data_IF_672307915142
#
_entry.id   IF_672307915142
#
_cell.length_a   1.000
_cell.length_b   1.000
_cell.length_c   1.000
_cell.angle_alpha   90.00
_cell.angle_beta   90.00
_cell.angle_gamma   90.00
#
_symmetry.space_group_name_H-M   'P 1'
#
loop_
_entity.id
_entity.type
_entity.pdbx_description
1 polymer ?
#
# COMPACT_ATOMS: atom_id res chain seq x y z
N UNK A 1 -24.70 -38.94 -30.66
CA UNK A 1 -23.85 -39.16 -29.95
C UNK A 1 -23.76 -40.40 -28.65
N UNK A 2 -24.30 -41.02 -28.58
CA UNK A 2 -24.48 -42.45 -27.84
C UNK A 2 -23.45 -43.15 -26.96
N UNK A 3 -22.90 -43.41 -28.07
CA UNK A 3 -21.84 -43.86 -27.13
C UNK A 3 -20.69 -42.81 -26.20
N UNK A 4 -20.81 -41.33 -26.27
CA UNK A 4 -20.20 -40.23 -25.73
C UNK A 4 -20.84 -40.04 -24.63
N UNK A 5 -21.89 -40.66 -24.13
CA UNK A 5 -22.93 -40.89 -23.04
C UNK A 5 -22.53 -41.59 -22.30
N UNK A 6 -22.35 -42.96 -23.38
CA UNK A 6 -21.73 -44.45 -21.87
C UNK A 6 -20.16 -44.17 -21.69
N UNK A 7 -19.39 -43.53 -22.23
CA UNK A 7 -18.35 -42.55 -21.77
C UNK A 7 -17.76 -42.17 -20.41
N UNK A 8 -19.27 -41.15 -20.93
CA UNK A 8 -19.39 -40.01 -19.54
C UNK A 8 -19.74 -40.40 -18.40
N UNK A 9 -20.82 -41.64 -18.23
CA UNK A 9 -20.90 -42.36 -17.44
C UNK A 9 -20.15 -43.12 -16.58
N UNK A 10 -19.52 -43.99 -17.91
CA UNK A 10 -17.91 -44.66 -16.80
C UNK A 10 -17.02 -44.17 -16.19
N UNK A 11 -16.47 -43.05 -17.43
CA UNK A 11 -15.56 -41.97 -16.33
C UNK A 11 -15.95 -41.13 -15.20
N UNK A 12 -17.43 -41.12 -15.02
CA UNK A 12 -17.67 -40.65 -13.72
C UNK A 12 -17.60 -41.50 -12.99
N UNK A 13 -18.33 -43.01 -12.90
CA UNK A 13 -18.00 -43.99 -11.68
C UNK A 13 -16.68 -44.25 -11.92
N UNK A 14 -15.87 -44.16 -12.65
CA UNK A 14 -14.38 -44.52 -12.02
C UNK A 14 -13.29 -43.13 -11.84
N UNK A 15 -13.78 -42.43 -11.62
CA UNK A 15 -13.24 -40.85 -11.14
C UNK A 15 -13.98 -41.02 -9.45
N UNK A 16 -15.62 -41.07 -9.25
CA UNK A 16 -15.69 -41.44 -8.16
C UNK A 16 -14.80 -42.87 -7.30
N UNK A 17 -14.73 -43.62 -8.10
CA UNK A 17 -14.48 -44.67 -7.14
C UNK A 17 -12.84 -44.41 -7.43
N UNK A 18 -11.73 -43.65 -7.69
CA UNK A 18 -10.65 -43.57 -7.35
C UNK A 18 -10.63 -42.70 -6.09
N UNK A 19 -11.46 -41.34 -6.38
CA UNK A 19 -11.36 -40.70 -4.64
C UNK A 19 -11.90 -41.40 -3.67
N UNK A 20 -12.79 -42.75 -3.70
CA UNK A 20 -12.97 -43.70 -2.40
C UNK A 20 -11.88 -43.82 -2.16
N UNK A 21 -11.23 -44.81 -3.18
CA UNK A 21 -10.11 -45.57 -2.95
C UNK A 21 -9.04 -44.94 -2.79
N UNK A 22 -9.05 -43.65 -2.86
CA UNK A 22 -7.63 -42.92 -2.83
C UNK A 22 -7.98 -41.72 -1.09
N UNK A 23 -6.95 -40.72 -0.53
CA UNK A 23 -6.97 -39.85 0.51
C UNK A 23 -7.07 -38.36 -0.58
N UNK A 24 -7.23 -38.80 -2.22
CA UNK A 24 -7.24 -37.36 -3.21
C UNK A 24 -8.75 -36.91 -3.25
N UNK A 25 -8.40 -35.66 -3.34
CA UNK A 25 -9.56 -34.89 -4.07
C UNK A 25 -9.99 -35.67 -5.44
N UNK A 26 -11.50 -35.42 -5.63
CA UNK A 26 -11.75 -36.23 -7.13
C UNK A 26 -11.42 -35.41 -7.59
N UNK A 27 -11.02 -36.26 -9.00
CA UNK A 27 -11.06 -34.87 -10.32
C UNK A 27 -11.80 -34.46 -10.99
N UNK A 28 -11.75 -33.61 -11.53
CA UNK A 28 -12.78 -32.67 -12.52
C UNK A 28 -12.62 -33.71 -13.54
N UNK A 29 -13.99 -33.02 -14.34
CA UNK A 29 -14.06 -33.88 -15.92
C UNK A 29 -14.71 -32.90 -16.27
N UNK A 30 -14.48 -32.06 -17.08
CA UNK A 30 -14.40 -31.35 -18.20
C UNK A 30 -14.25 -31.53 -19.62
N UNK A 31 -15.12 -31.14 -20.22
CA UNK A 31 -15.02 -31.08 -21.69
C UNK A 31 -15.16 -29.81 -22.82
N UNK A 32 -14.30 -30.01 -23.81
CA UNK A 32 -14.96 -29.00 -25.14
C UNK A 32 -15.86 -29.16 -25.43
N UNK A 33 -16.63 -28.54 -25.58
CA UNK A 33 -18.27 -28.94 -26.34
C UNK A 33 -18.35 -27.40 -27.81
N UNK A 34 -18.92 -27.34 -28.77
CA UNK A 34 -19.21 -27.05 -29.91
C UNK A 34 -20.36 -25.92 -29.22
N UNK A 35 -19.88 -24.48 -29.72
CA UNK A 35 -21.29 -23.40 -29.27
C UNK A 35 -22.35 -23.96 -29.72
N UNK A 36 -23.00 -25.02 -30.76
CA UNK A 36 -24.27 -25.64 -30.69
C UNK A 36 -23.84 -26.81 -29.86
N UNK A 37 -25.47 -27.19 -29.18
CA UNK A 37 -25.41 -28.82 -28.47
C UNK A 37 -25.74 -29.79 -29.36
N UNK A 38 -25.89 -29.50 -30.69
CA UNK A 38 -26.43 -30.24 -31.83
C UNK A 38 -26.16 -29.40 -33.49
N UNK A 39 -25.84 -30.61 -34.27
CA UNK A 39 -25.94 -29.41 -35.56
C UNK A 39 -26.28 -30.94 -36.62
N UNK A 40 -27.13 -30.23 -37.53
CA UNK A 40 -27.88 -31.37 -38.47
C UNK A 40 -28.17 -32.63 -37.89
N UNK A 41 -27.70 -34.43 -37.89
CA UNK A 41 -28.59 -35.04 -37.45
C UNK A 41 -27.80 -36.08 -35.90
N UNK A 42 -26.97 -34.93 -35.54
CA UNK A 42 -25.62 -35.34 -34.22
C UNK A 42 -25.80 -33.87 -33.37
N UNK A 43 -26.69 -34.60 -32.17
CA UNK A 43 -26.93 -34.10 -30.46
C UNK A 43 -25.95 -34.65 -29.84
N UNK A 44 -25.18 -33.77 -28.77
CA UNK A 44 -24.78 -33.89 -27.71
C UNK A 44 -25.89 -34.75 -26.61
N UNK A 45 -25.38 -35.75 -25.78
CA UNK A 45 -25.76 -36.39 -25.07
C UNK A 45 -26.45 -35.52 -23.88
N UNK A 46 -26.95 -34.41 -23.83
CA UNK A 46 -27.50 -33.46 -22.76
C UNK A 46 -27.23 -34.25 -21.08
N UNK A 47 -28.10 -35.10 -21.18
CA UNK A 47 -28.31 -35.83 -19.77
C UNK A 47 -27.53 -36.14 -19.06
N UNK A 48 -26.50 -37.10 -20.03
CA UNK A 48 -25.46 -37.67 -19.68
C UNK A 48 -24.63 -36.59 -19.28
N UNK A 49 -24.46 -35.67 -20.15
CA UNK A 49 -23.14 -34.64 -19.68
C UNK A 49 -23.58 -33.71 -18.64
N UNK A 50 -24.87 -33.47 -18.31
CA UNK A 50 -25.12 -32.95 -17.50
C UNK A 50 -25.05 -33.41 -16.22
N UNK A 51 -25.29 -34.75 -16.02
CA UNK A 51 -24.59 -35.30 -14.51
C UNK A 51 -23.36 -35.90 -14.49
N UNK A 52 -22.89 -35.88 -15.37
CA UNK A 52 -21.60 -36.76 -15.22
C UNK A 52 -20.06 -35.63 -15.39
N UNK A 53 -20.25 -34.47 -16.19
CA UNK A 53 -18.97 -33.23 -16.50
C UNK A 53 -19.68 -32.38 -15.51
N UNK A 54 -18.32 -31.55 -14.82
CA UNK A 54 -18.65 -30.57 -13.85
C UNK A 54 -18.70 -29.03 -14.52
N UNK A 55 -18.24 -28.67 -15.66
CA UNK A 55 -18.72 -28.25 -16.30
C UNK A 55 -18.34 -28.22 -17.96
N UNK A 56 -18.49 -27.74 -19.03
CA UNK A 56 -18.57 -27.65 -20.21
C UNK A 56 -17.81 -26.25 -21.13
N UNK A 57 -16.56 -26.60 -21.77
CA UNK A 57 -16.16 -25.38 -22.17
C UNK A 57 -16.73 -24.89 -23.55
N UNK A 58 -17.27 -23.38 -23.58
CA UNK A 58 -18.01 -23.85 -24.88
C UNK A 58 -17.38 -23.15 -25.74
N UNK A 59 -16.43 -23.83 -27.12
CA UNK A 59 -15.48 -22.83 -28.08
C UNK A 59 -16.72 -22.02 -29.49
N UNK A 60 -16.86 -20.56 -28.64
CA UNK A 60 -17.86 -20.01 -29.02
C UNK A 60 -17.03 -18.94 -29.76
N UNK A 61 -16.11 -19.44 -30.83
CA UNK A 61 -15.23 -19.15 -31.86
C UNK A 61 -15.09 -19.91 -32.94
N UNK A 62 -14.07 -19.34 -33.97
CA UNK A 62 -14.29 -20.12 -35.21
C UNK A 62 -15.40 -19.93 -36.20
N UNK A 63 -16.83 -19.30 -35.97
CA UNK A 63 -17.42 -19.18 -36.79
C UNK A 63 -17.52 -19.39 -38.43
N UNK A 64 -16.72 -18.45 -38.10
CA UNK A 64 -15.98 -17.97 -40.44
C UNK A 64 -14.82 -18.11 -40.31
N UNK A 65 -14.46 -18.40 -41.17
CA UNK A 65 -13.05 -18.66 -41.39
C UNK A 65 -12.45 -19.02 -42.86
N UNK A 66 -11.54 -18.33 -43.02
CA UNK A 66 -10.82 -18.17 -44.29
C UNK A 66 -10.31 -18.96 -45.29
N UNK A 67 -10.27 -19.62 -44.64
CA UNK A 67 -10.32 -21.84 -45.50
C UNK A 67 -11.40 -21.87 -46.18
N UNK A 68 -12.98 -21.41 -45.56
CA UNK A 68 -14.03 -21.93 -45.63
C UNK A 68 -14.88 -20.95 -46.60
N UNK A 69 -14.84 -19.75 -46.01
CA UNK A 69 -15.27 -18.72 -46.34
C UNK A 69 -14.95 -17.45 -46.93
N UNK A 70 -15.40 -17.46 -48.59
CA UNK A 70 -14.68 -16.24 -49.29
C UNK A 70 -15.49 -15.14 -49.20
N UNK A 71 -15.64 -14.57 -48.15
CA UNK A 71 -16.28 -13.37 -47.43
C UNK A 71 -15.54 -12.78 -46.23
N UNK A 72 -15.41 -11.81 -45.87
CA UNK A 72 -14.49 -10.76 -44.59
C UNK A 72 -16.35 -11.57 -43.47
N UNK A 73 -16.06 -11.91 -42.55
CA UNK A 73 -16.45 -11.95 -41.32
C UNK A 73 -16.27 -12.06 -39.90
N UNK A 74 -17.38 -12.28 -38.82
CA UNK A 74 -16.71 -12.45 -37.89
C UNK A 74 -16.67 -13.97 -37.20
N UNK A 75 -15.69 -14.19 -36.51
CA UNK A 75 -15.18 -15.51 -36.70
C UNK A 75 -15.80 -15.66 -35.25
N UNK A 76 -16.29 -15.07 -33.99
CA UNK A 76 -16.38 -14.69 -32.76
C UNK A 76 -17.53 -13.88 -32.21
N UNK A 77 -18.41 -13.52 -32.62
CA UNK A 77 -19.27 -12.82 -32.52
C UNK A 77 -20.07 -12.98 -31.11
N UNK A 78 -20.74 -11.75 -31.09
CA UNK A 78 -21.20 -12.32 -29.65
C UNK A 78 -22.98 -12.44 -29.78
N UNK A 79 -23.15 -11.53 -30.56
CA UNK A 79 -24.58 -11.16 -31.13
C UNK A 79 -24.43 -11.09 -32.88
N UNK A 80 -25.25 -11.55 -33.29
CA UNK A 80 -25.45 -11.40 -35.06
C UNK A 80 -27.01 -10.87 -35.37
N UNK A 81 -27.40 -9.69 -36.01
CA UNK A 81 -28.80 -9.37 -35.86
C UNK A 81 -29.05 -10.17 -37.38
N UNK A 82 -28.18 -10.20 -38.52
CA UNK A 82 -29.09 -11.17 -39.36
C UNK A 82 -28.96 -12.77 -39.15
N UNK A 83 -28.97 -13.15 -38.05
CA UNK A 83 -29.01 -14.26 -37.84
C UNK A 83 -28.30 -15.60 -38.34
N UNK A 84 -26.85 -14.98 -38.44
CA UNK A 84 -25.83 -15.73 -38.62
C UNK A 84 -25.33 -16.45 -37.25
N UNK A 85 -23.98 -17.10 -37.49
CA UNK A 85 -23.44 -17.88 -35.94
C UNK A 85 -23.02 -16.59 -34.76
N UNK A 86 -23.36 -17.00 -34.04
CA UNK A 86 -23.19 -16.24 -32.31
C UNK A 86 -23.36 -17.09 -31.69
N UNK A 87 -22.07 -16.36 -30.25
CA UNK A 87 -22.16 -16.88 -29.23
C UNK A 87 -23.29 -17.12 -27.68
N UNK A 88 -24.47 -15.93 -28.45
CA UNK A 88 -25.85 -15.89 -27.26
C UNK A 88 -26.98 -16.58 -27.85
N UNK A 89 -27.00 -16.87 -29.01
CA UNK A 89 -27.68 -17.81 -29.84
C UNK A 89 -27.37 -19.61 -29.33
N UNK A 90 -25.97 -19.83 -29.25
CA UNK A 90 -25.58 -21.48 -29.32
C UNK A 90 -25.95 -21.58 -27.37
N UNK A 91 -25.72 -20.19 -26.35
CA UNK A 91 -25.71 -20.77 -25.22
C UNK A 91 -27.29 -20.65 -24.93
N UNK A 92 -28.26 -19.67 -25.86
CA UNK A 92 -29.39 -19.71 -25.15
C UNK A 92 -30.31 -21.61 -25.92
N UNK A 93 -29.47 -22.25 -27.37
CA UNK A 93 -29.72 -23.82 -27.05
C UNK A 93 -29.48 -24.55 -26.40
N UNK A 94 -28.32 -24.09 -26.23
CA UNK A 94 -27.07 -25.16 -24.59
C UNK A 94 -28.65 -25.39 -23.65
N UNK A 95 -29.07 -23.90 -22.89
CA UNK A 95 -30.17 -23.62 -22.04
C UNK A 95 -31.38 -24.39 -22.36
N UNK A 96 -32.25 -24.41 -24.08
CA UNK A 96 -33.60 -24.97 -24.68
C UNK A 96 -33.46 -26.48 -24.27
N UNK A 97 -32.23 -26.29 -24.92
CA UNK A 97 -31.89 -28.54 -24.39
C UNK A 97 -31.90 -28.86 -23.30
N UNK A 98 -31.75 -28.02 -22.11
CA UNK A 98 -31.95 -28.29 -20.70
C UNK A 98 -30.34 -28.41 -20.28
N UNK A 99 -29.49 -28.00 -20.38
CA UNK A 99 -28.42 -27.82 -19.81
C UNK A 99 -28.25 -27.08 -18.91
N UNK A 100 -27.77 -27.42 -17.99
CA UNK A 100 -27.52 -25.65 -17.00
C UNK A 100 -26.42 -24.84 -16.99
N UNK A 101 -26.86 -23.40 -17.40
CA UNK A 101 -26.16 -22.12 -17.69
C UNK A 101 -25.07 -22.66 -16.65
N UNK A 102 -24.93 -22.68 -15.08
CA UNK A 102 -23.90 -22.66 -14.23
C UNK A 102 -23.31 -23.64 -14.26
N UNK A 103 -23.20 -24.50 -15.44
CA UNK A 103 -22.45 -25.93 -15.80
C UNK A 103 -21.62 -24.89 -17.30
N UNK A 104 -21.91 -24.22 -17.38
CA UNK A 104 -21.30 -23.70 -19.27
C UNK A 104 -19.88 -22.75 -18.73
N UNK A 105 -18.57 -22.98 -19.56
CA UNK A 105 -17.77 -21.76 -19.51
C UNK A 105 -17.48 -21.44 -20.53
N UNK A 106 -17.72 -19.93 -20.72
CA UNK A 106 -17.55 -19.29 -22.10
C UNK A 106 -15.88 -19.37 -22.71
N UNK A 107 -15.64 -19.69 -23.73
CA UNK A 107 -14.58 -19.52 -24.50
C UNK A 107 -14.66 -18.60 -25.10
N UNK A 108 -12.95 -17.95 -25.03
CA UNK A 108 -12.57 -16.61 -25.62
C UNK A 108 -11.68 -16.55 -26.33
N UNK A 109 -11.44 -16.27 -27.70
CA UNK A 109 -10.44 -16.76 -28.66
C UNK A 109 -8.94 -15.37 -28.37
N UNK A 110 -8.27 -15.67 -28.25
CA UNK A 110 -6.50 -14.44 -28.13
C UNK A 110 -6.52 -14.79 -29.34
N UNK A 111 -7.06 -15.06 -30.20
CA UNK A 111 -6.81 -15.05 -31.66
C UNK A 111 -7.93 -14.38 -32.55
N UNK A 112 -7.07 -14.20 -33.84
CA UNK A 112 -8.24 -13.59 -35.16
C UNK A 112 -8.07 -14.50 -36.13
N UNK A 113 -8.78 -14.34 -37.07
CA UNK A 113 -8.36 -14.09 -38.78
C UNK A 113 -8.14 -13.47 -39.69
N UNK A 114 -7.24 -13.21 -40.53
CA UNK A 114 -7.02 -12.82 -41.97
C UNK A 114 -7.66 -13.36 -42.97
N UNK A 115 -8.47 -12.22 -43.29
CA UNK A 115 -8.89 -12.59 -44.81
C UNK A 115 -7.61 -11.52 -45.73
N UNK A 116 -7.65 -12.11 -47.35
CA UNK A 116 -7.65 -11.35 -48.40
C UNK A 116 -8.48 -10.97 -48.89
N UNK A 117 -8.57 -8.95 -49.52
CA UNK A 117 -9.88 -8.48 -49.66
C UNK A 117 -9.97 -8.79 -51.35
N UNK A 118 -10.83 -8.97 -52.04
CA UNK A 118 -10.94 -8.63 -53.35
C UNK A 118 -10.29 -7.47 -54.23
N UNK A 119 -11.45 -6.39 -53.61
CA UNK A 119 -11.14 -4.98 -53.67
C UNK A 119 -10.81 -4.76 -52.24
N UNK A 120 -9.64 -3.74 -51.84
CA UNK A 120 -9.10 -3.17 -50.62
C UNK A 120 -9.86 -2.29 -50.62
N UNK A 121 -10.77 -1.41 -51.48
CA UNK A 121 -11.64 -0.26 -51.31
C UNK A 121 -13.47 -1.17 -50.52
N UNK A 122 -13.68 -2.30 -51.03
CA UNK A 122 -14.22 -2.47 -50.00
C UNK A 122 -14.24 -3.44 -48.89
N UNK A 123 -14.14 -2.65 -47.98
CA UNK A 123 -13.53 -3.38 -46.55
C UNK A 123 -14.99 -3.71 -45.65
N UNK A 124 -16.00 -3.34 -45.81
CA UNK A 124 -16.51 -3.89 -45.09
C UNK A 124 -16.91 -5.30 -44.43
N UNK A 125 -17.65 -5.33 -43.62
CA UNK A 125 -17.78 -6.93 -42.99
C UNK A 125 -19.22 -7.19 -44.38
N UNK A 126 -19.07 -8.40 -44.54
CA UNK A 126 -19.29 -9.31 -46.01
C UNK A 126 -18.53 -9.01 -46.78
N UNK A 127 -17.61 -8.29 -47.42
CA UNK A 127 -16.86 -8.19 -48.45
C UNK A 127 -16.23 -8.99 -49.35
N UNK A 128 -16.11 -9.56 -50.23
CA UNK A 128 -15.60 -10.99 -50.94
C UNK A 128 -14.05 -10.40 -50.77
N UNK A 129 -13.64 -11.91 -50.41
CA UNK A 129 -12.13 -12.03 -50.23
C UNK A 129 -11.82 -13.04 -50.75
N UNK A 130 -10.49 -13.28 -51.27
CA UNK A 130 -9.68 -14.59 -52.22
C UNK A 130 -9.38 -15.91 -51.35
N UNK A 131 -9.53 -15.48 -50.10
CA UNK A 131 -8.96 -16.76 -48.60
C UNK A 131 -8.11 -15.74 -47.85
N UNK A 132 -7.54 -16.80 -47.38
CA UNK A 132 -6.81 -16.56 -46.58
C UNK A 132 -5.45 -15.18 -46.16
N UNK A 133 -5.38 -14.37 -45.88
CA UNK A 133 -4.38 -13.59 -45.47
C UNK A 133 -3.04 -13.94 -44.27
N UNK A 134 -1.87 -13.20 -44.21
CA UNK A 134 -0.99 -13.27 -43.78
C UNK A 134 -0.28 -14.92 -43.70
N UNK A 135 -1.06 -15.76 -43.58
CA UNK A 135 -1.32 -16.89 -42.43
C UNK A 135 -1.92 -17.93 -43.57
N UNK A 136 -0.97 -18.91 -43.95
CA UNK A 136 -1.51 -20.54 -44.44
C UNK A 136 -3.00 -20.53 -44.39
N UNK A 137 -4.02 -20.40 -42.92
CA UNK A 137 -4.95 -20.63 -43.09
C UNK A 137 -5.65 -19.32 -42.07
N UNK A 138 -4.72 -17.98 -42.49
CA UNK A 138 -5.57 -17.25 -42.20
C UNK A 138 -5.75 -16.34 -40.19
N UNK A 139 -5.19 -17.48 -39.75
CA UNK A 139 -5.36 -17.74 -38.02
C UNK A 139 -3.95 -16.71 -37.49
N UNK A 140 -4.51 -15.78 -36.51
CA UNK A 140 -3.24 -14.76 -36.07
C UNK A 140 -3.35 -14.73 -34.61
N UNK A 141 -2.32 -15.34 -33.74
CA UNK A 141 -2.76 -14.42 -32.28
C UNK A 141 -2.87 -13.05 -32.11
N UNK A 142 -3.37 -12.77 -30.95
CA UNK A 142 -3.85 -11.63 -31.08
C UNK A 142 -2.69 -10.43 -30.45
N UNK A 143 -1.48 -11.12 -29.81
CA UNK A 143 0.17 -10.26 -30.07
C UNK A 143 0.71 -10.32 -31.15
N UNK A 144 0.54 -10.99 -32.09
CA UNK A 144 0.66 -11.13 -33.45
C UNK A 144 0.08 -9.92 -34.19
N UNK A 145 -1.53 -10.18 -33.60
CA UNK A 145 -1.86 -8.87 -34.87
C UNK A 145 -1.76 -7.58 -33.98
N UNK A 146 -1.35 -7.67 -32.89
CA UNK A 146 -0.58 -6.15 -32.35
C UNK A 146 0.00 -5.32 -32.71
N UNK A 147 1.08 -6.33 -32.63
CA UNK A 147 2.60 -6.24 -33.57
C UNK A 147 1.74 -5.58 -35.12
N UNK A 148 1.58 -6.53 -36.00
CA UNK A 148 1.66 -6.39 -36.94
C UNK A 148 0.79 -5.20 -36.86
N UNK A 149 0.01 -4.71 -36.39
CA UNK A 149 -0.78 -3.54 -37.02
C UNK A 149 0.05 -2.26 -36.44
N UNK A 150 0.57 -2.68 -35.49
CA UNK A 150 1.86 -1.74 -35.25
C UNK A 150 2.78 -0.90 -35.98
N UNK A 151 2.91 -2.02 -37.00
CA UNK A 151 3.89 -1.94 -38.28
C UNK A 151 3.40 -1.51 -39.04
N UNK A 152 2.26 -0.82 -39.47
CA UNK A 152 1.10 0.34 -40.46
C UNK A 152 0.48 0.86 -39.48
N UNK A 153 0.88 2.42 -39.03
CA UNK A 153 0.50 3.08 -37.72
C UNK A 153 -0.61 3.76 -39.27
N UNK A 154 -0.36 4.28 -40.11
CA UNK A 154 -0.63 5.16 -40.86
C UNK A 154 -2.04 4.28 -41.84
N UNK A 155 -2.11 3.12 -41.83
CA UNK A 155 -2.85 2.32 -42.40
C UNK A 155 -4.11 1.94 -41.92
N UNK A 156 -3.96 1.24 -40.55
CA UNK A 156 -4.76 1.05 -39.25
C UNK A 156 -5.75 1.50 -38.90
N UNK A 157 -6.65 1.41 -39.27
CA UNK A 157 -8.52 1.99 -39.01
C UNK A 157 -8.89 0.81 -37.77
N UNK A 158 -8.77 0.72 -36.46
CA UNK A 158 -9.27 0.13 -35.39
C UNK A 158 -10.98 0.23 -35.77
N UNK A 159 -11.42 -0.91 -35.63
CA UNK A 159 -13.09 -0.68 -35.28
C UNK A 159 -13.28 -1.58 -34.81
N UNK A 160 -14.16 -1.00 -33.75
CA UNK A 160 -14.66 -1.89 -32.00
C UNK A 160 -16.54 -1.66 -33.26
N UNK A 161 -17.00 -3.05 -33.18
CA UNK A 161 -18.13 -3.03 -33.82
C UNK A 161 -19.28 -3.72 -32.38
N UNK A 162 -20.32 -2.60 -31.80
CA UNK A 162 -20.73 -3.07 -30.76
C UNK A 162 -21.73 -3.70 -30.76
N UNK A 163 -22.74 -3.88 -32.30
CA UNK A 163 -23.38 -4.68 -32.94
C UNK A 163 -22.90 -6.07 -32.86
N UNK A 164 -21.74 -6.28 -32.88
CA UNK A 164 -21.36 -8.13 -33.47
C UNK A 164 -20.64 -8.52 -31.96
N UNK A 165 -19.90 -7.16 -31.04
CA UNK A 165 -18.93 -7.10 -29.89
C UNK A 165 -17.90 -7.93 -30.07
N UNK A 166 -17.14 -7.21 -31.16
CA UNK A 166 -16.23 -7.97 -32.21
C UNK A 166 -15.16 -6.80 -32.86
N UNK A 167 -13.94 -6.79 -33.10
CA UNK A 167 -13.04 -5.95 -33.35
C UNK A 167 -12.38 -6.48 -35.02
N UNK A 168 -12.60 -5.45 -35.70
CA UNK A 168 -11.51 -6.06 -36.98
C UNK A 168 -10.54 -4.74 -37.38
N UNK A 169 -9.86 -4.86 -38.28
CA UNK A 169 -9.14 -3.65 -38.78
C UNK A 169 -9.09 -4.05 -40.28
N UNK A 170 -8.22 -3.32 -41.18
CA UNK A 170 -7.77 -3.65 -42.72
C UNK A 170 -6.69 -2.60 -43.00
N UNK A 171 -5.59 -3.21 -43.44
CA UNK A 171 -4.44 -2.94 -44.08
C UNK A 171 -3.91 -3.21 -45.25
N UNK A 172 -3.43 -2.98 -45.73
CA UNK A 172 -3.99 -3.09 -47.48
C UNK A 172 -4.88 -3.63 -47.89
N UNK A 173 -4.85 -5.27 -48.40
CA UNK A 173 -5.81 -5.78 -49.02
C UNK A 173 -6.25 -6.99 -47.63
N UNK A 174 -5.44 -6.70 -46.13
CA UNK A 174 -5.65 -7.45 -45.29
C UNK A 174 -6.79 -6.81 -44.51
N UNK A 175 -7.87 -7.61 -44.49
CA UNK A 175 -8.90 -8.09 -43.56
C UNK A 175 -8.86 -8.47 -42.08
N UNK A 176 -8.75 -8.05 -41.20
CA UNK A 176 -8.36 -8.96 -39.71
C UNK A 176 -9.79 -8.81 -38.95
N UNK A 177 -10.41 -10.00 -38.44
CA UNK A 177 -11.00 -9.82 -37.53
C UNK A 177 -10.98 -10.74 -35.93
N UNK A 178 -11.07 -10.06 -34.90
CA UNK A 178 -10.48 -10.42 -33.61
C UNK A 178 -11.12 -10.08 -32.67
N UNK A 179 -10.53 -10.10 -31.18
CA UNK A 179 -11.54 -10.05 -30.00
C UNK A 179 -10.25 -8.70 -29.67
N UNK A 180 -10.46 -7.54 -29.41
CA UNK A 180 -10.02 -6.37 -28.16
C UNK A 180 -10.42 -6.30 -27.07
N UNK A 181 -9.88 -5.68 -26.18
CA UNK A 181 -9.91 -5.43 -24.71
C UNK A 181 -11.44 -5.09 -24.70
N UNK A 182 -12.13 -4.31 -25.50
CA UNK A 182 -13.55 -3.90 -25.35
C UNK A 182 -14.31 -4.99 -25.90
N UNK A 183 -14.21 -5.69 -26.51
CA UNK A 183 -15.31 -7.13 -26.65
C UNK A 183 -14.88 -8.17 -25.55
N UNK A 184 -13.41 -7.50 -24.84
CA UNK A 184 -13.32 -9.17 -24.28
C UNK A 184 -14.40 -8.89 -22.52
N UNK A 185 -14.18 -7.85 -22.17
CA UNK A 185 -14.60 -6.68 -21.36
C UNK A 185 -16.19 -7.48 -21.22
N UNK A 186 -16.94 -7.08 -22.59
CA UNK A 186 -18.68 -6.98 -22.57
C UNK A 186 -18.90 -8.44 -22.86
N UNK A 187 -17.82 -9.45 -23.08
CA UNK A 187 -18.20 -10.92 -23.37
C UNK A 187 -18.31 -11.64 -21.88
N UNK A 188 -17.26 -10.96 -20.95
CA UNK A 188 -17.35 -11.24 -19.36
C UNK A 188 -18.50 -11.00 -19.07
N UNK A 189 -19.07 -9.36 -18.88
CA UNK A 189 -19.99 -9.17 -18.61
C UNK A 189 -21.10 -9.90 -18.83
N UNK A 190 -21.51 -10.41 -20.37
CA UNK A 190 -22.64 -11.56 -20.78
C UNK A 190 -22.56 -12.50 -19.80
N UNK A 191 -21.58 -13.02 -19.55
CA UNK A 191 -21.33 -14.86 -19.19
C UNK A 191 -21.65 -14.54 -17.60
N UNK A 192 -21.21 -12.74 -16.79
CA UNK A 192 -21.96 -13.23 -15.92
C UNK A 192 -23.56 -12.88 -15.56
N UNK A 193 -23.77 -11.89 -16.49
CA UNK A 193 -25.34 -11.37 -16.08
C UNK A 193 -25.89 -12.61 -16.62
N UNK A 194 -25.77 -13.76 -17.65
CA UNK A 194 -26.28 -14.81 -17.66
C UNK A 194 -26.04 -16.09 -16.78
N UNK A 195 -25.60 -16.08 -15.69
CA UNK A 195 -24.88 -17.12 -14.89
C UNK A 195 -23.92 -17.99 -15.49
N UNK A 196 -23.26 -17.51 -16.05
CA UNK A 196 -22.49 -18.90 -16.61
C UNK A 196 -21.10 -19.42 -15.30
N UNK A 197 -20.84 -20.32 -15.60
CA UNK A 197 -19.82 -20.80 -14.30
C UNK A 197 -17.98 -19.66 -14.68
N UNK A 198 -18.15 -19.39 -16.36
CA UNK A 198 -16.95 -18.35 -15.78
C UNK A 198 -17.19 -18.34 -17.29
N UNK A 199 -15.57 -18.32 -17.34
CA UNK A 199 -14.83 -18.34 -19.28
C UNK A 199 -13.74 -19.18 -19.20
N UNK A 200 -13.21 -19.83 -20.38
CA UNK A 200 -11.63 -20.23 -20.54
C UNK A 200 -11.33 -19.31 -21.82
N UNK A 201 -9.66 -19.69 -22.30
CA UNK A 201 -9.07 -18.79 -22.96
C UNK A 201 -8.21 -19.77 -24.19
N UNK A 202 -8.52 -19.32 -25.63
CA UNK A 202 -7.56 -20.36 -26.26
C UNK A 202 -6.94 -19.13 -27.15
N UNK A 203 -5.76 -19.06 -27.10
CA UNK A 203 -5.09 -19.23 -26.10
C UNK A 203 -3.69 -18.56 -24.92
N UNK A 204 -4.02 -18.46 -24.06
CA UNK A 204 -2.70 -17.74 -23.01
C UNK A 204 -1.67 -17.17 -23.89
N UNK A 205 -0.54 -18.20 -24.50
CA UNK A 205 0.65 -17.67 -25.28
C UNK A 205 0.12 -16.53 -26.54
N UNK A 206 -1.01 -16.33 -26.75
CA UNK A 206 -1.29 -15.55 -27.67
C UNK A 206 -1.72 -14.28 -27.09
N UNK A 207 -1.52 -14.07 -25.92
CA UNK A 207 -2.11 -12.81 -25.20
C UNK A 207 -0.66 -11.61 -25.55
N UNK A 208 -1.05 -10.35 -25.52
CA UNK A 208 0.10 -9.27 -25.45
C UNK A 208 0.10 -8.59 -23.89
N UNK A 209 1.22 -9.29 -23.87
CA UNK A 209 1.07 -8.47 -22.33
C UNK A 209 0.24 -8.62 -21.05
N UNK A 210 -0.34 -10.10 -21.44
CA UNK A 210 -1.86 -10.34 -20.12
C UNK A 210 -2.77 -9.43 -20.21
N UNK A 211 -2.94 -8.18 -21.52
CA UNK A 211 -3.90 -7.18 -21.80
C UNK A 211 -5.09 -7.86 -21.76
N UNK A 212 -5.53 -9.10 -22.76
CA UNK A 212 -6.82 -9.09 -22.93
C UNK A 212 -7.35 -10.10 -21.54
N UNK A 213 -6.19 -10.64 -20.66
CA UNK A 213 -6.61 -11.54 -19.51
C UNK A 213 -6.85 -10.66 -17.80
N UNK A 214 -6.10 -9.70 -17.99
CA UNK A 214 -6.20 -8.24 -16.90
C UNK A 214 -7.39 -7.87 -17.55
N UNK A 215 -7.51 -7.37 -18.41
CA UNK A 215 -9.30 -7.23 -19.11
C UNK A 215 -10.53 -7.99 -18.48
N UNK A 216 -10.15 -9.16 -18.72
CA UNK A 216 -11.06 -10.36 -18.57
C UNK A 216 -11.48 -10.38 -16.74
N UNK A 217 -10.34 -10.15 -16.23
CA UNK A 217 -10.41 -10.42 -14.70
C UNK A 217 -11.26 -9.31 -14.10
N UNK A 218 -11.17 -8.26 -14.60
CA UNK A 218 -12.14 -6.95 -14.05
C UNK A 218 -11.18 -5.65 -13.57
N UNK A 219 -9.33 -5.68 -13.58
CA UNK A 219 -9.38 -4.86 -12.57
C UNK A 219 -8.89 -3.25 -12.92
N UNK A 220 -9.41 -3.63 -14.19
CA UNK A 220 -9.78 -1.72 -14.70
C UNK A 220 -10.40 -0.99 -13.93
N UNK A 221 -11.57 -1.79 -13.71
CA UNK A 221 -12.89 -0.91 -13.60
C UNK A 221 -12.84 -0.54 -12.07
N UNK A 222 -11.96 -1.78 -11.30
CA UNK A 222 -11.57 -1.65 -9.82
C UNK A 222 -10.42 -0.74 -9.61
N UNK A 223 -9.69 -0.39 -10.40
CA UNK A 223 -8.78 1.03 -9.93
C UNK A 223 -8.92 2.48 -10.45
N UNK A 224 -9.79 2.26 -11.62
CA UNK A 224 -10.49 3.82 -11.62
C UNK A 224 -11.76 3.79 -10.57
N UNK A 225 -11.85 2.83 -9.90
CA UNK A 225 -13.19 3.02 -9.19
C UNK A 225 -12.33 3.19 -7.50
N UNK A 226 -11.14 2.60 -7.37
CA UNK A 226 -10.49 3.22 -6.66
C UNK A 226 -9.52 4.52 -6.32
N UNK A 227 -9.26 4.95 -7.47
CA UNK A 227 -8.57 6.08 -7.89
C UNK A 227 -9.71 7.16 -7.47
N UNK A 228 -10.96 6.90 -8.11
CA UNK A 228 -12.38 7.95 -7.46
C UNK A 228 -12.56 7.63 -6.55
N UNK A 229 -12.50 6.56 -5.26
CA UNK A 229 -12.62 6.50 -4.02
C UNK A 229 -11.99 7.21 -3.05
N UNK A 230 -10.21 7.44 -3.52
CA UNK A 230 -9.51 7.37 -2.84
C UNK A 230 -9.76 8.98 -2.74
N UNK A 231 -9.99 10.03 -4.47
CA UNK A 231 -10.28 11.37 -4.66
C UNK A 231 -11.56 11.88 -3.93
N UNK A 232 -12.10 10.66 -3.59
CA UNK A 232 -13.34 11.25 -2.59
C UNK A 232 -12.87 11.15 -0.84
N UNK A 233 -12.66 10.20 -0.45
CA UNK A 233 -12.24 10.03 1.16
C UNK A 233 -11.04 10.96 1.58
N UNK A 234 -10.26 11.25 0.93
CA UNK A 234 -8.58 12.16 1.19
C UNK A 234 -9.33 13.22 1.46
N UNK A 235 -10.39 14.10 0.28
CA UNK A 235 -10.72 15.48 0.73
C UNK A 235 -11.23 15.63 2.15
N UNK A 236 -13.04 14.48 2.17
CA UNK A 236 -13.86 14.80 3.13
C UNK A 236 -12.91 14.16 4.84
N UNK A 237 -12.04 13.38 4.73
CA UNK A 237 -11.19 12.37 6.14
C UNK A 237 -10.50 14.02 6.34
N UNK A 238 -10.05 14.97 5.92
CA UNK A 238 -9.17 16.39 5.71
C UNK A 238 -9.87 16.94 6.26
N UNK A 239 -11.05 17.70 5.67
CA UNK A 239 -12.48 18.10 5.85
C UNK A 239 -12.61 17.93 7.26
N UNK A 240 -12.94 16.76 7.80
CA UNK A 240 -13.83 16.26 8.86
C UNK A 240 -12.82 15.89 10.59
N UNK A 241 -11.17 16.00 10.03
CA UNK A 241 -10.08 16.61 11.05
C UNK A 241 -9.79 17.82 11.01
N UNK A 242 -10.02 18.58 10.34
CA UNK A 242 -9.96 19.96 10.08
C UNK A 242 -11.40 20.38 10.95
N UNK A 243 -12.80 20.35 10.56
CA UNK A 243 -13.75 20.07 11.76
C UNK A 243 -13.42 19.48 13.25
N UNK A 244 -12.97 18.81 13.07
CA UNK A 244 -12.88 18.51 14.77
C UNK A 244 -11.68 19.46 15.27
N UNK A 245 -10.59 19.37 14.86
CA UNK A 245 -9.64 20.11 15.24
C UNK A 245 -10.01 21.64 15.20
N UNK A 246 -10.76 22.18 15.12
CA UNK A 246 -11.65 23.87 14.80
C UNK A 246 -12.27 23.50 16.20
N UNK A 247 -12.74 22.58 16.43
CA UNK A 247 -14.14 22.66 17.45
C UNK A 247 -13.39 22.39 18.67
N UNK A 248 -12.17 21.57 18.84
CA UNK A 248 -11.00 21.58 19.95
C UNK A 248 -10.55 22.15 20.19
N UNK A 249 -9.75 23.20 19.08
CA UNK A 249 -9.07 24.56 19.30
C UNK A 249 -10.30 25.59 20.10
N UNK A 250 -11.16 25.63 19.99
CA UNK A 250 -12.80 26.93 20.28
C UNK A 250 -13.19 26.57 21.76
N UNK A 251 -13.07 24.73 21.96
CA UNK A 251 -13.14 24.30 23.49
C UNK A 251 -12.15 24.77 23.97
N UNK A 252 -11.07 24.43 23.69
CA UNK A 252 -9.99 24.99 24.29
C UNK A 252 -9.48 26.36 25.03
N UNK A 253 -10.21 27.22 23.58
CA UNK A 253 -9.87 28.66 24.27
C UNK A 253 -11.15 29.45 25.28
N UNK A 254 -12.30 28.31 25.14
CA UNK A 254 -13.27 28.39 26.00
C UNK A 254 -12.89 28.26 27.42
N UNK A 255 -12.10 27.17 27.71
CA UNK A 255 -11.64 26.74 28.80
C UNK A 255 -10.44 27.52 29.35
N UNK A 256 -9.38 27.75 28.55
CA UNK A 256 -8.58 29.07 28.64
C UNK A 256 -9.35 30.30 29.23
N UNK A 257 -10.31 30.98 28.57
CA UNK A 257 -10.71 31.81 29.14
C UNK A 257 -11.50 32.27 30.91
N UNK A 258 -11.77 30.82 30.88
CA UNK A 258 -12.39 30.57 31.74
C UNK A 258 -11.55 30.27 33.29
N UNK A 259 -10.05 30.07 32.24
CA UNK A 259 -8.63 29.32 33.64
C UNK A 259 -7.98 30.79 33.63
N UNK A 260 -8.50 32.22 33.22
CA UNK A 260 -7.47 33.62 33.72
C UNK A 260 -8.53 33.87 34.78
N UNK A 261 -9.46 33.83 35.19
CA UNK A 261 -9.98 34.06 36.54
C UNK A 261 -9.87 33.65 37.45
N UNK A 262 -9.52 32.23 37.30
CA UNK A 262 -8.96 30.94 38.23
C UNK A 262 -7.70 30.76 38.55
N UNK A 263 -6.91 31.33 37.52
CA UNK A 263 -5.48 31.60 37.67
C UNK A 263 -5.08 32.30 38.29
N UNK A 264 -5.75 33.44 38.62
CA UNK A 264 -5.40 34.51 38.97
C UNK A 264 -4.82 34.40 40.88
N UNK A 265 -6.35 33.75 41.28
CA UNK A 265 -7.20 33.37 42.38
C UNK A 265 -6.09 31.88 43.05
N UNK A 266 -5.59 31.31 42.12
CA UNK A 266 -4.61 30.24 42.23
C UNK A 266 -3.31 30.63 42.96
N UNK A 267 -2.64 31.44 41.84
CA UNK A 267 -1.15 32.76 42.20
C UNK A 267 -1.59 32.84 43.59
N UNK A 268 -2.59 33.65 44.20
CA UNK A 268 -2.61 34.07 45.40
C UNK A 268 -2.23 33.24 46.35
N UNK A 269 -3.19 32.13 46.36
CA UNK A 269 -3.02 31.08 47.67
C UNK A 269 -1.71 30.35 47.09
N UNK A 270 -1.43 29.76 46.13
CA UNK A 270 0.24 28.92 45.95
C UNK A 270 0.98 29.81 46.44
N UNK A 271 1.22 31.30 46.29
CA UNK A 271 2.28 32.51 46.60
C UNK A 271 2.36 32.74 48.48
N UNK A 272 1.36 32.24 48.96
CA UNK A 272 0.48 31.89 50.58
C UNK A 272 1.21 30.33 50.78
N UNK A 273 1.15 29.66 50.14
CA UNK A 273 1.60 28.19 50.55
C UNK A 273 3.03 28.14 50.18
N UNK A 274 3.76 28.86 49.08
CA UNK A 274 5.47 28.68 49.48
C UNK A 274 5.83 29.34 50.13
N UNK A 275 4.96 30.21 50.71
CA UNK A 275 6.11 30.98 51.90
C UNK A 275 5.84 30.61 53.05
N UNK A 276 4.61 28.88 52.91
CA UNK A 276 4.42 28.22 54.45
C UNK A 276 5.44 27.09 54.42
N UNK A 277 5.46 26.58 53.14
CA UNK A 277 6.14 25.32 53.20
C UNK A 277 7.79 25.36 52.85
N UNK A 278 8.36 26.62 52.43
CA UNK A 278 9.55 26.81 52.43
C UNK A 278 10.15 26.65 54.18
N UNK A 279 9.92 26.72 55.39
CA UNK A 279 9.59 26.40 56.61
C UNK A 279 9.44 24.56 57.11
N UNK A 280 9.33 24.33 56.27
CA UNK A 280 8.87 23.27 57.30
C UNK A 280 9.29 21.69 56.62
N UNK A 281 9.41 21.86 54.62
CA UNK A 281 9.87 20.04 54.38
C UNK A 281 11.26 20.03 53.50
N UNK A 282 12.03 20.16 54.19
CA UNK A 282 13.57 20.15 53.85
C UNK A 282 14.26 19.23 54.81
N UNK A 283 13.79 18.65 55.40
CA UNK A 283 14.95 17.22 56.41
C UNK A 283 14.39 15.95 56.23
N UNK A 284 13.81 15.55 55.26
CA UNK A 284 13.60 13.85 54.57
C UNK A 284 13.83 13.29 53.30
N UNK A 285 15.25 12.78 53.29
CA UNK A 285 15.58 11.73 52.21
C UNK A 285 16.00 12.23 51.02
N UNK A 286 16.29 13.54 50.76
CA UNK A 286 16.83 13.72 49.64
C UNK A 286 18.58 13.66 49.67
N UNK A 287 19.43 12.62 50.20
CA UNK A 287 20.36 12.65 50.60
C UNK A 287 21.64 12.47 49.91
N UNK A 288 21.64 12.85 48.23
CA UNK A 288 22.54 12.98 46.73
C UNK A 288 22.54 14.21 46.22
N UNK A 289 21.85 15.02 46.42
CA UNK A 289 21.99 16.06 45.74
C UNK A 289 22.76 17.08 46.16
N UNK A 290 23.42 18.00 45.50
CA UNK A 290 24.55 19.05 45.93
C UNK A 290 23.85 20.67 45.69
N UNK A 291 23.64 21.21 46.63
CA UNK A 291 22.95 22.41 46.61
C UNK A 291 24.34 23.44 46.22
N UNK A 292 24.32 23.96 44.84
CA UNK A 292 25.24 25.24 44.53
C UNK A 292 24.93 26.45 44.49
N UNK A 293 26.08 27.38 45.34
CA UNK A 293 25.30 28.70 44.78
C UNK A 293 25.77 29.44 43.41
N UNK A 294 24.54 30.33 42.86
CA UNK A 294 24.89 31.03 42.18
C UNK A 294 26.40 31.59 41.39
N UNK A 295 27.21 32.19 42.87
CA UNK A 295 28.78 32.70 42.52
C UNK A 295 29.72 31.41 42.39
N UNK A 296 29.48 30.27 42.76
CA UNK A 296 30.10 29.07 42.27
C UNK A 296 29.68 28.46 40.93
N UNK A 297 28.79 28.43 40.49
CA UNK A 297 28.39 27.84 39.40
C UNK A 297 28.40 29.17 38.23
N UNK A 298 28.15 30.09 38.54
CA UNK A 298 28.80 31.56 37.50
C UNK A 298 30.34 31.62 37.40
N UNK A 299 31.23 31.40 38.65
CA UNK A 299 32.63 30.67 38.23
C UNK A 299 33.13 29.88 37.31
N UNK A 300 32.03 28.83 37.75
CA UNK A 300 32.23 27.40 37.15
C UNK A 300 32.46 27.51 34.95
N UNK A 301 31.05 28.06 35.20
CA UNK A 301 31.10 28.62 33.65
C UNK A 301 31.45 29.88 32.80
N UNK A 302 32.58 30.37 33.56
CA UNK A 302 33.23 31.42 33.08
C UNK A 302 31.98 32.42 32.76
N UNK A 303 31.40 32.90 33.72
CA UNK A 303 30.03 33.69 33.55
C UNK A 303 29.05 33.33 32.55
N UNK A 304 29.27 31.98 32.41
CA UNK A 304 28.01 31.40 31.49
C UNK A 304 28.90 32.22 30.11
N UNK A 305 30.01 32.08 29.76
CA UNK A 305 30.69 32.82 28.41
C UNK A 305 30.04 31.51 27.29
N UNK A 306 30.23 32.28 25.95
CA UNK A 306 29.42 31.79 24.52
C UNK A 306 30.19 30.54 24.34
N UNK A 307 31.62 30.55 25.40
CA UNK A 307 32.70 29.68 24.26
C UNK A 307 32.08 28.09 25.10
N UNK A 308 31.50 28.66 26.57
CA UNK A 308 30.92 26.97 27.16
C UNK A 308 29.58 26.34 27.26
N UNK A 309 29.30 27.27 26.05
CA UNK A 309 27.60 26.91 25.48
C UNK A 309 27.48 25.16 24.91
N UNK A 310 27.33 24.29 25.21
CA UNK A 310 26.92 23.19 24.98
C UNK A 310 25.53 23.11 23.71
N UNK A 311 24.31 23.96 24.14
CA UNK A 311 23.70 23.56 23.09
C UNK A 311 22.16 24.89 23.79
N UNK A 312 21.11 25.23 22.86
CA UNK A 312 20.38 26.05 23.54
C UNK A 312 19.06 24.73 23.09
N UNK A 313 17.85 24.68 23.57
CA UNK A 313 16.88 24.46 23.42
C UNK A 313 15.52 25.05 24.07
N UNK A 314 14.02 24.57 24.37
CA UNK A 314 13.22 25.12 24.58
C UNK A 314 12.96 25.05 26.03
N UNK A 315 13.99 25.11 26.69
CA UNK A 315 14.42 25.24 28.30
C UNK A 315 14.95 25.56 28.82
N UNK A 316 15.87 26.60 27.42
CA UNK A 316 17.17 27.57 27.57
C UNK A 316 18.26 26.87 27.65
N UNK A 317 19.29 27.33 27.74
CA UNK A 317 20.83 27.03 27.52
C UNK A 317 21.39 26.17 28.59
N UNK A 318 22.58 25.42 27.61
CA UNK A 318 23.34 24.20 28.37
C UNK A 318 24.77 24.94 28.29
N UNK A 319 25.55 24.84 29.58
CA UNK A 319 26.62 25.35 29.17
C UNK A 319 27.73 24.24 30.34
N UNK A 320 28.77 24.03 29.16
CA UNK A 320 30.20 23.21 30.26
C UNK A 320 30.56 24.22 31.55
N UNK A 321 30.76 23.61 32.33
CA UNK A 321 31.52 24.20 33.48
C UNK A 321 32.40 23.41 34.26
N UNK A 322 33.49 23.88 35.26
CA UNK A 322 34.48 23.09 36.01
C UNK A 322 34.50 23.28 37.07
N UNK A 323 34.35 22.71 38.10
CA UNK A 323 34.22 23.04 39.66
C UNK A 323 35.53 22.96 40.41
N UNK A 324 35.59 24.02 41.13
CA UNK A 324 37.20 23.84 42.04
C UNK A 324 38.13 22.70 42.22
N UNK A 325 37.30 21.82 42.15
CA UNK A 325 38.06 20.17 42.16
C UNK A 325 38.43 19.43 40.81
N UNK A 326 37.96 20.58 39.82
CA UNK A 326 38.72 19.93 38.16
C UNK A 326 37.39 19.14 38.02
N UNK A 327 36.54 18.70 38.79
CA UNK A 327 35.04 18.04 37.91
C UNK A 327 34.55 18.69 36.69
N UNK A 328 34.59 17.87 35.70
CA UNK A 328 33.29 19.21 34.97
C UNK A 328 32.18 18.74 35.26
N UNK A 329 31.32 19.69 34.85
CA UNK A 329 29.71 19.48 35.08
C UNK A 329 29.03 20.18 33.63
N UNK A 330 28.17 20.00 33.15
CA UNK A 330 26.85 20.96 32.35
C UNK A 330 25.90 21.14 33.08
N UNK A 331 25.44 22.59 33.15
CA UNK A 331 24.61 23.61 34.10
C UNK A 331 23.66 23.88 32.69
N UNK A 332 22.64 23.52 33.22
CA UNK A 332 20.87 23.76 32.12
C UNK A 332 20.78 24.85 32.78
N UNK A 333 20.67 25.96 32.09
CA UNK A 333 19.90 27.34 32.98
C UNK A 333 18.63 27.76 32.30
N UNK A 334 17.41 27.68 33.41
CA UNK A 334 16.42 27.53 32.88
C UNK A 334 15.65 28.90 32.98
N UNK A 335 14.77 29.07 31.36
CA UNK A 335 14.56 30.12 31.24
C UNK A 335 13.49 30.64 32.35
N UNK A 336 13.33 31.91 32.40
CA UNK A 336 12.58 32.47 33.10
C UNK A 336 11.17 32.97 32.75
N UNK A 337 10.87 32.99 31.24
CA UNK A 337 9.43 32.75 30.97
C UNK A 337 8.11 32.12 30.29
N UNK A 338 8.98 30.40 31.15
CA UNK A 338 7.74 29.67 31.18
C UNK A 338 7.31 28.96 32.66
N UNK A 339 5.83 28.79 32.32
CA UNK A 339 5.46 27.70 33.96
C UNK A 339 5.95 26.75 33.84
N UNK A 340 5.92 25.96 32.52
CA UNK A 340 5.98 24.32 32.31
C UNK A 340 7.48 24.31 32.95
N UNK A 341 8.83 25.11 32.61
CA UNK A 341 10.50 25.40 33.17
C UNK A 341 10.42 25.36 34.74
N UNK A 342 9.73 25.86 35.92
CA UNK A 342 9.63 25.35 37.00
C UNK A 342 9.25 24.56 37.60
N UNK A 343 8.04 23.97 36.74
CA UNK A 343 7.09 22.47 37.41
C UNK A 343 8.57 21.08 37.04
N UNK A 344 9.13 21.17 35.89
CA UNK A 344 9.95 20.71 35.11
C UNK A 344 11.21 20.78 36.20
N UNK A 345 11.81 21.98 36.78
CA UNK A 345 12.50 21.93 37.43
C UNK A 345 12.32 21.01 38.67
N UNK A 346 11.08 21.05 39.32
CA UNK A 346 10.70 20.61 40.20
C UNK A 346 10.48 19.02 39.81
N UNK A 347 10.47 18.30 39.44
CA UNK A 347 10.34 17.26 39.26
C UNK A 347 11.78 16.33 39.05
N UNK A 348 12.15 17.00 38.26
CA UNK A 348 13.79 16.75 38.31
C UNK A 348 14.85 17.04 39.30
N UNK A 349 14.46 17.77 40.16
CA UNK A 349 15.31 17.62 41.55
C UNK A 349 14.77 16.66 42.54
N UNK A 350 13.48 16.20 42.86
CA UNK A 350 12.33 15.48 43.25
C UNK A 350 12.92 14.43 43.23
N UNK A 351 12.73 13.94 42.00
CA UNK A 351 12.65 12.68 41.43
C UNK A 351 14.16 12.35 40.88
N UNK A 352 15.01 12.64 39.92
CA UNK A 352 15.96 12.67 39.43
C UNK A 352 16.94 12.08 39.94
N UNK A 353 17.23 12.81 41.14
CA UNK A 353 17.92 12.29 42.28
C UNK A 353 18.15 11.28 42.71
N UNK A 354 17.16 10.73 42.55
CA UNK A 354 16.88 9.28 42.85
C UNK A 354 17.19 8.17 41.96
N UNK A 355 16.78 8.62 40.48
CA UNK A 355 16.97 8.12 39.56
C UNK A 355 18.67 7.93 38.90
N UNK A 356 19.11 6.73 39.26
CA UNK A 356 20.54 6.38 38.32
C UNK A 356 20.83 5.37 38.10
N UNK A 357 20.89 4.83 36.45
CA UNK A 357 21.17 4.07 36.16
C UNK A 357 22.11 4.03 35.01
N UNK A 358 22.90 3.16 34.34
CA UNK A 358 24.30 3.34 33.51
C UNK A 358 23.49 4.04 32.38
N UNK A 359 22.41 4.13 31.84
CA UNK A 359 22.01 4.48 30.95
C UNK A 359 21.43 6.00 31.08
N UNK A 360 21.37 6.57 32.14
CA UNK A 360 20.75 8.14 32.58
C UNK A 360 21.53 9.25 32.91
N UNK A 361 21.95 10.11 32.50
CA UNK A 361 22.56 10.92 32.57
C UNK A 361 22.36 11.64 34.08
N UNK A 362 23.40 11.23 34.93
CA UNK A 362 23.32 11.32 36.74
C UNK A 362 23.03 13.23 36.99
N UNK A 363 21.87 13.50 37.71
CA UNK A 363 21.56 15.30 38.18
C UNK A 363 22.71 14.97 39.81
N UNK A 364 23.46 16.21 39.32
CA UNK A 364 24.56 16.10 40.54
C UNK A 364 24.26 17.15 41.80
N UNK A 365 23.40 18.18 41.45
CA UNK A 365 22.60 19.28 42.24
C UNK A 365 22.18 20.25 41.44
N UNK A 366 21.61 21.16 41.88
CA UNK A 366 20.55 22.15 41.84
C UNK A 366 21.25 24.20 42.45
N UNK A 367 20.41 24.85 41.61
CA UNK A 367 20.95 26.20 42.00
C UNK A 367 20.01 26.91 41.89
N UNK A 368 19.18 27.48 42.95
CA UNK A 368 17.48 28.46 43.13
C UNK A 368 18.36 29.90 43.59
N UNK A 369 19.47 30.36 43.57
CA UNK A 369 19.44 31.60 43.83
C UNK A 369 19.90 33.05 43.38
N UNK A 370 19.11 33.64 43.84
CA UNK A 370 19.37 34.95 42.81
C UNK A 370 18.04 34.89 41.59
N UNK A 371 16.81 34.31 41.65
CA UNK A 371 15.98 34.04 40.72
C UNK A 371 16.30 33.21 39.60
N UNK A 372 17.43 32.46 39.46
CA UNK A 372 17.98 31.77 38.73
C UNK A 372 18.09 29.58 39.09
N UNK A 373 16.93 29.85 38.85
CA UNK A 373 17.07 28.26 38.42
C UNK A 373 17.56 27.21 36.84
N UNK A 374 18.67 26.12 38.46
CA UNK A 374 19.76 25.53 37.52
C UNK A 374 19.78 24.11 37.69
N UNK A 375 19.81 23.24 36.71
CA UNK A 375 20.23 21.76 36.81
C UNK A 375 21.80 22.18 36.54
N UNK A 376 22.28 20.64 37.34
CA UNK A 376 23.85 20.39 37.63
C UNK A 376 23.82 19.06 37.48
N UNK A 377 24.27 18.49 36.19
CA UNK A 377 24.77 17.25 35.38
C UNK A 377 25.93 17.00 35.67
N UNK A 378 26.33 15.67 35.42
CA UNK A 378 27.54 15.25 35.04
C UNK A 378 28.08 15.73 33.30
N UNK A 379 29.82 16.24 32.98
CA UNK A 379 29.45 16.53 31.74
C UNK A 379 29.86 15.47 30.89
N UNK A 380 29.10 14.62 29.82
CA UNK A 380 29.09 13.92 28.67
C UNK A 380 30.26 14.23 27.74
N UNK A 381 31.23 14.08 27.66
CA UNK A 381 32.64 14.10 26.92
C UNK A 381 32.21 14.15 25.40
N UNK A 382 32.43 12.81 25.11
CA UNK A 382 31.39 12.49 23.76
C UNK A 382 29.94 13.00 23.51
N UNK A 383 29.49 14.20 24.15
CA UNK A 383 28.02 14.97 23.24
C UNK A 383 26.94 14.12 22.62
N UNK A 384 25.99 14.59 22.22
CA UNK A 384 24.86 14.41 22.51
C UNK A 384 24.82 13.52 21.03
N UNK A 385 23.71 12.09 20.88
CA UNK A 385 23.73 11.30 19.53
C UNK A 385 22.99 12.11 18.56
N UNK A 386 22.49 12.98 18.30
CA UNK A 386 22.30 13.96 17.69
C UNK A 386 23.42 14.42 16.81
N UNK A 387 24.36 14.69 17.11
CA UNK A 387 24.73 15.77 16.60
C UNK A 387 26.27 14.51 15.58
N UNK A 388 25.84 12.99 16.34
CA UNK A 388 26.54 12.14 14.99
C UNK A 388 25.39 11.31 14.08
N UNK A 389 24.47 11.61 14.55
CA UNK A 389 23.11 11.54 13.32
C UNK A 389 22.88 12.28 12.58
N UNK A 390 22.75 13.60 12.88
CA UNK A 390 22.40 14.62 12.56
C UNK A 390 23.25 15.79 11.46
N UNK A 391 24.73 15.63 12.05
CA UNK A 391 25.18 16.83 12.27
C UNK A 391 24.63 18.38 12.86
N UNK A 392 25.72 19.04 12.49
CA UNK A 392 24.55 20.81 13.18
C UNK A 392 23.97 21.53 12.30
N UNK A 393 22.82 20.66 11.84
CA UNK A 393 21.91 21.40 11.12
C UNK A 393 20.83 20.55 10.55
N UNK A 394 19.70 21.69 11.66
CA UNK A 394 18.85 21.49 10.94
C UNK A 394 17.12 21.05 12.26
N UNK A 395 16.69 22.04 12.53
CA UNK A 395 15.47 22.89 13.03
C UNK A 395 14.62 21.57 14.21
N UNK A 396 14.14 21.42 15.56
CA UNK A 396 13.38 20.60 16.18
C UNK A 396 11.81 20.42 15.36
N UNK A 397 11.75 18.83 14.62
CA UNK A 397 10.37 19.04 14.31
C UNK A 397 9.91 18.10 15.51
N UNK A 398 8.75 17.74 15.86
CA UNK A 398 8.06 17.03 17.54
C UNK A 398 8.13 15.85 17.04
N UNK A 399 8.34 15.19 18.30
CA UNK A 399 8.87 14.17 18.25
C UNK A 399 8.13 13.11 17.90
N UNK A 400 6.36 13.59 17.24
CA UNK A 400 5.53 12.37 16.87
C UNK A 400 6.39 12.01 15.28
N UNK A 401 6.83 13.42 14.88
CA UNK A 401 7.54 13.14 13.62
C UNK A 401 8.55 12.45 13.17
N UNK A 402 9.34 12.70 14.08
CA UNK A 402 10.81 11.61 14.90
C UNK A 402 10.43 10.16 14.97
N UNK A 403 9.04 9.91 15.58
CA UNK A 403 8.94 8.63 16.13
C UNK A 403 7.98 7.84 14.80
N UNK A 404 7.72 9.09 13.77
CA UNK A 404 6.50 8.36 12.51
C UNK A 404 8.04 8.52 11.47
N UNK A 405 9.00 9.05 11.31
CA UNK A 405 9.76 9.13 10.27
C UNK A 405 10.93 7.93 10.84
N UNK A 406 11.08 7.65 12.08
CA UNK A 406 12.05 6.02 12.53
C UNK A 406 11.22 5.00 12.07
N UNK A 407 9.67 5.05 12.38
CA UNK A 407 9.13 3.89 11.90
C UNK A 407 8.64 3.38 10.49
N UNK A 408 8.80 4.25 10.04
CA UNK A 408 8.47 4.93 8.64
C UNK A 408 9.96 4.10 7.42
N UNK A 409 11.09 4.63 7.80
CA UNK A 409 12.59 3.84 8.17
C UNK A 409 12.61 2.56 8.23
N UNK A 410 12.16 1.92 9.36
CA UNK A 410 12.63 0.64 9.43
C UNK A 410 11.46 -0.04 8.51
N UNK A 411 10.32 0.41 8.28
CA UNK A 411 9.28 -0.56 7.82
C UNK A 411 9.97 -0.30 6.06
N UNK A 412 10.23 0.50 5.49
CA UNK A 412 11.25 0.99 4.59
C UNK A 412 12.70 0.10 4.33
N UNK A 413 13.52 -0.01 5.23
CA UNK A 413 14.91 -1.18 5.32
C UNK A 413 14.28 -2.49 5.35
N UNK A 414 13.29 -2.78 5.88
CA UNK A 414 12.97 -4.33 6.17
C UNK A 414 12.15 -4.93 4.65
N UNK A 415 12.08 -3.76 3.61
CA UNK A 415 11.61 -3.91 2.50
C UNK A 415 13.11 -4.58 1.38
N UNK A 416 13.82 -3.25 2.00
CA UNK A 416 15.10 -3.37 1.31
C UNK A 416 15.78 -4.34 1.08
N UNK A 417 15.53 -5.94 2.30
CA UNK A 417 16.77 -6.87 2.28
C UNK A 417 15.45 -7.70 1.86
N UNK A 418 14.74 -7.30 0.53
CA UNK A 418 13.83 -8.02 -0.55
C UNK A 418 13.73 -7.12 -1.63
N UNK A 419 15.04 -6.50 -2.50
CA UNK A 419 15.80 -6.53 -3.72
C UNK A 419 15.48 -5.33 -4.04
N UNK A 420 16.69 -4.27 -4.30
CA UNK A 420 16.79 -3.19 -4.94
C UNK A 420 15.74 -2.08 -4.55
N UNK A 421 16.60 -1.17 -4.30
CA UNK A 421 17.10 0.02 -4.87
C UNK A 421 17.68 1.58 -3.75
N UNK A 422 18.91 2.33 -4.29
CA UNK A 422 19.83 2.90 -3.86
C UNK A 422 18.78 3.96 -3.40
N UNK A 423 18.71 4.48 -2.28
CA UNK A 423 18.44 6.19 -1.94
C UNK A 423 19.60 6.33 -0.81
N UNK A 424 20.82 7.51 -1.08
CA UNK A 424 21.44 7.89 -0.49
C UNK A 424 20.26 9.06 0.81
N UNK A 425 20.87 8.53 2.21
CA UNK A 425 20.26 9.94 2.97
C UNK A 425 21.75 10.63 3.22
N UNK A 426 21.52 11.33 2.83
CA UNK A 426 22.50 12.53 3.46
C UNK A 426 22.54 13.05 4.64
N UNK A 427 23.63 11.91 5.61
CA UNK A 427 24.25 12.12 6.57
C UNK A 427 25.80 12.51 6.87
N UNK A 428 26.33 13.05 7.28
CA UNK A 428 27.79 13.52 7.16
C UNK A 428 28.58 11.90 7.04
N UNK A 429 28.93 11.65 5.88
CA UNK A 429 29.71 10.79 5.19
C UNK A 429 31.18 9.95 6.40
N UNK A 430 31.78 11.04 6.95
CA UNK A 430 32.97 11.12 8.07
C UNK A 430 32.98 10.61 9.09
N UNK A 431 31.34 11.10 9.95
CA UNK A 431 31.05 10.78 11.12
C UNK A 431 30.19 9.46 11.10
N UNK A 432 29.59 9.05 9.58
CA UNK A 432 28.80 8.26 10.10
C UNK A 432 29.48 6.30 10.09
N UNK A 433 30.90 6.51 9.41
CA UNK A 433 31.82 5.51 10.08
C UNK A 433 31.80 5.49 11.36
N UNK A 434 31.59 6.26 12.35
CA UNK A 434 31.83 6.05 13.90
C UNK A 434 30.99 5.18 14.32
N UNK A 435 29.29 5.28 13.63
CA UNK A 435 28.57 4.39 14.06
C UNK A 435 28.35 3.24 13.25
N UNK A 436 29.39 2.14 13.93
CA UNK A 436 28.34 0.99 12.84
C UNK A 436 27.57 0.23 13.12
N UNK A 437 27.36 -0.58 12.52
CA UNK A 437 26.00 -1.24 13.03
C UNK A 437 25.70 -1.69 14.57
N UNK A 438 26.89 -2.70 14.99
CA UNK A 438 26.76 -3.02 16.10
C UNK A 438 26.81 -2.15 17.39
N UNK A 439 27.18 -0.84 17.29
CA UNK A 439 27.61 0.50 18.23
C UNK A 439 26.16 0.66 18.09
N UNK A 440 25.36 0.76 16.93
CA UNK A 440 23.67 0.98 17.03
C UNK A 440 23.09 0.73 17.53
N UNK A 441 22.96 -0.89 17.32
CA UNK A 441 22.37 -1.82 18.25
C UNK A 441 22.45 -1.77 19.95
N UNK A 442 23.83 -1.18 20.15
CA UNK A 442 24.22 -1.09 21.47
C UNK A 442 23.63 0.12 22.38
N UNK A 443 23.42 1.06 21.39
CA UNK A 443 22.52 2.70 21.53
C UNK A 443 21.53 2.02 21.95
N UNK A 444 20.78 1.25 21.00
CA UNK A 444 19.13 1.31 21.00
C UNK A 444 18.77 0.20 22.04
N UNK A 445 19.60 -0.87 22.61
CA UNK A 445 19.16 -1.36 23.97
C UNK A 445 19.33 -0.86 24.96
N UNK A 446 20.75 0.53 25.02
CA UNK A 446 21.07 0.83 26.36
C UNK A 446 20.02 2.09 26.50
N UNK A 447 19.10 3.14 25.25
CA UNK A 447 18.11 3.76 25.46
C UNK A 447 17.01 3.30 25.79
N UNK A 448 16.61 1.82 25.28
CA UNK A 448 15.69 0.87 25.53
C UNK A 448 15.52 0.39 27.01
N UNK A 449 16.44 0.03 27.42
CA UNK A 449 16.75 -0.54 28.79
C UNK A 449 17.06 1.16 30.16
N UNK A 450 17.27 2.53 29.17
CA UNK A 450 17.15 3.29 30.31
C UNK A 450 15.14 3.81 30.23
N UNK A 451 14.74 3.48 29.01
CA UNK A 451 13.21 4.04 29.35
C UNK A 451 12.66 3.31 29.78
N UNK A 452 13.07 2.18 30.07
CA UNK A 452 12.26 0.93 30.51
C UNK A 452 12.23 1.17 32.02
N UNK A 453 13.20 1.62 32.49
CA UNK A 453 13.98 1.42 33.91
C UNK A 453 12.89 3.43 34.19
N UNK A 454 13.05 4.50 33.74
CA UNK A 454 11.89 5.71 33.82
C UNK A 454 10.40 5.09 34.44
N UNK A 455 9.80 4.54 32.76
CA UNK A 455 8.51 4.31 32.94
C UNK A 455 8.20 3.41 33.95
N UNK A 456 9.11 2.05 34.91
CA UNK A 456 8.98 1.85 36.09
C UNK A 456 9.44 2.44 37.16
N UNK A 457 10.06 3.36 37.56
CA UNK A 457 9.94 4.15 38.61
C UNK A 457 10.16 5.16 38.51
N UNK A 458 9.24 6.24 37.29
CA UNK A 458 9.51 7.15 37.62
C UNK A 458 7.77 7.69 37.66
N UNK A 459 7.23 7.88 38.79
CA UNK A 459 5.94 8.39 38.60
C UNK A 459 5.39 9.63 37.72
N UNK A 460 6.19 10.21 37.58
CA UNK A 460 6.12 11.72 37.02
C UNK A 460 6.40 11.87 35.60
N UNK A 461 6.24 13.00 34.66
CA UNK A 461 6.94 12.81 33.36
C UNK A 461 8.08 13.45 33.42
N UNK A 462 8.94 12.61 33.27
CA UNK A 462 10.45 13.05 33.01
C UNK A 462 10.48 13.68 31.09
N UNK A 463 10.70 14.57 30.89
CA UNK A 463 11.03 15.06 29.76
C UNK A 463 12.62 15.02 29.79
N UNK A 464 13.56 14.43 28.79
CA UNK A 464 14.77 14.47 28.88
C UNK A 464 14.82 15.12 27.78
#
# INVERSE_FOLDING_TARGET
MINLGTLLNESRIAVDSEARNSSKSKLLLVMAGYYLPALDSVSYPIDSMQRNLDWVHVTAYGYYVPRKDNFTHTHAALYDPLNGANTDSGIKEWKRRGFLLSKLVLGLPYHGYAWTLVDPKNNAMGAPALGPGVTADGSMGYKFIKSYVRSFPSEAAFVYNATYVVNFCTIGPTWINYDDVEAIRVKISYAKQKGLLGYTVFQVGNDDNWELSRAAQGEDEDQHNKSRRLLIILPTTVAVMLLVCTMICYLWSRVIKSRGCVDSVKRLLYKVQIKLSSAEDLNGNASNLQVFSYTTIKAATNNFSSENKLGEGGYGPVYKGKLRKGQEIAVKRLSRTSNQGLEEFKNEVTFTARLQHVNLVRVLGYCTEKEENMLIHEYMPSKSLDLYLFGQQIFMLPITVYAYICLVTYIFELKSLTGSNHFHYEGDPTRRNLLDWRKRVDIIEGVTQGLLYLQEYSNFTVIH
#
